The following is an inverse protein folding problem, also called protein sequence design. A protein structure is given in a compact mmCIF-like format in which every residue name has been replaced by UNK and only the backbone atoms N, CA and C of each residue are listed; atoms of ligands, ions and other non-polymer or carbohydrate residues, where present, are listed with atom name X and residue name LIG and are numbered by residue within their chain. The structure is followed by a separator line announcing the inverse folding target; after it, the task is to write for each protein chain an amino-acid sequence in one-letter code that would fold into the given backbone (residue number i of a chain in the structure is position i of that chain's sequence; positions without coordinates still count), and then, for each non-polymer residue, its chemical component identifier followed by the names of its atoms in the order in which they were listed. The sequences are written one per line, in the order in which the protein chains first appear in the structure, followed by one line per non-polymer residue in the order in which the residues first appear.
data_IF_521400992740
#
_entry.id   IF_521400992740
#
_cell.length_a   1.000
_cell.length_b   1.000
_cell.length_c   1.000
_cell.angle_alpha   90.00
_cell.angle_beta   90.00
_cell.angle_gamma   90.00
#
_symmetry.space_group_name_H-M   'P 1'
#
loop_
_entity.id
_entity.type
_entity.pdbx_description
1 polymer ?
#
# COMPACT_ATOMS: atom_id res chain seq x y z
N UNK A 1 -4.24 -0.27 -3.96
CA UNK A 1 -5.99 0.05 -4.43
C UNK A 1 -5.38 1.33 -5.59
N UNK A 2 -5.63 2.37 -5.06
CA UNK A 2 -5.10 3.77 -5.77
C UNK A 2 -5.20 3.95 -7.35
N UNK A 3 -4.82 3.26 -8.25
CA UNK A 3 -4.46 2.90 -9.17
C UNK A 3 -5.55 1.93 -10.04
N UNK A 4 -6.30 1.11 -9.29
CA UNK A 4 -7.44 0.81 -10.12
C UNK A 4 -8.73 1.75 -10.11
N UNK A 5 -8.85 2.35 -8.57
CA UNK A 5 -9.96 3.27 -8.52
C UNK A 5 -9.28 4.73 -9.45
N UNK A 6 -8.72 4.75 -9.19
CA UNK A 6 -8.20 5.84 -10.79
C UNK A 6 -8.80 5.20 -12.14
N UNK A 7 -8.96 4.39 -12.24
CA UNK A 7 -9.00 3.80 -13.56
C UNK A 7 -10.52 3.50 -13.88
N UNK A 8 -10.82 3.34 -12.32
CA UNK A 8 -12.44 3.01 -12.52
C UNK A 8 -13.15 4.26 -12.87
N UNK A 9 -12.69 5.34 -11.84
CA UNK A 9 -13.26 6.53 -11.76
C UNK A 9 -13.29 7.69 -12.88
N UNK A 10 -12.08 7.24 -14.17
CA UNK A 10 -11.73 7.85 -14.86
C UNK A 10 -12.85 6.73 -16.13
N UNK A 11 -13.49 5.71 -16.02
CA UNK A 11 -14.19 5.26 -17.16
C UNK A 11 -12.95 4.13 -18.38
N UNK A 12 -11.58 4.40 -17.55
CA UNK A 12 -10.42 3.41 -18.48
C UNK A 12 -10.54 1.82 -17.82
N UNK A 13 -9.66 1.78 -19.18
CA UNK A 13 -9.64 0.05 -18.97
C UNK A 13 -7.98 -0.18 -18.03
N UNK A 14 -8.06 -0.98 -16.93
CA UNK A 14 -6.87 -1.03 -16.31
C UNK A 14 -6.23 -2.29 -16.74
N UNK A 15 -4.63 -1.97 -16.22
CA UNK A 15 -3.48 -3.19 -16.92
C UNK A 15 -2.25 -3.41 -15.97
N UNK A 16 -2.10 -3.98 -15.26
CA UNK A 16 -0.95 -3.85 -14.16
C UNK A 16 0.25 -4.81 -15.10
N UNK A 17 1.23 -4.27 -14.83
CA UNK A 17 2.19 -4.89 -15.52
C UNK A 17 3.42 -5.29 -14.60
N UNK A 18 3.71 -6.83 -14.84
CA UNK A 18 4.79 -7.19 -13.86
C UNK A 18 6.06 -7.37 -14.50
N UNK A 19 6.75 -7.73 -15.00
CA UNK A 19 7.71 -7.74 -16.34
C UNK A 19 7.58 -8.70 -17.59
N UNK A 20 6.91 -9.26 -17.81
CA UNK A 20 6.79 -9.85 -19.40
C UNK A 20 5.84 -9.26 -20.45
N UNK A 21 6.11 -8.62 -21.29
CA UNK A 21 6.14 -8.35 -22.41
C UNK A 21 5.32 -7.36 -22.46
N UNK A 22 6.23 -6.45 -22.30
CA UNK A 22 6.22 -4.74 -22.24
C UNK A 22 5.55 -4.30 -23.59
N UNK A 23 6.11 -4.45 -24.95
CA UNK A 23 5.62 -4.19 -25.84
C UNK A 23 4.05 -4.05 -26.33
N UNK A 24 4.00 -5.63 -26.23
CA UNK A 24 2.29 -6.39 -26.36
C UNK A 24 1.65 -5.38 -25.23
N UNK A 25 2.45 -4.98 -24.55
CA UNK A 25 1.07 -4.18 -22.84
C UNK A 25 0.87 -2.93 -24.20
N UNK A 26 2.25 -2.02 -24.19
CA UNK A 26 2.12 -0.69 -24.79
C UNK A 26 0.92 -0.58 -25.80
N UNK A 27 1.20 -1.98 -26.36
CA UNK A 27 0.48 -1.92 -28.01
C UNK A 27 -0.88 -2.35 -27.64
N UNK A 28 -1.43 -2.64 -26.85
CA UNK A 28 -2.57 -3.06 -26.12
C UNK A 28 -3.55 -1.94 -25.71
N UNK A 29 -2.70 -1.36 -24.81
CA UNK A 29 -2.63 -0.07 -23.92
C UNK A 29 -3.61 1.24 -25.15
N UNK A 30 -2.65 1.23 -26.16
CA UNK A 30 -2.87 1.81 -27.58
C UNK A 30 -4.09 1.78 -28.18
N UNK A 31 -4.39 0.89 -28.68
CA UNK A 31 -5.69 0.05 -28.85
C UNK A 31 -6.90 0.03 -28.03
N UNK A 32 -6.86 -0.16 -26.77
CA UNK A 32 -8.04 -0.31 -26.29
C UNK A 32 -8.05 1.42 -25.11
N UNK A 33 -7.54 2.18 -25.64
CA UNK A 33 -7.80 3.45 -25.01
C UNK A 33 -8.99 3.71 -25.02
N UNK A 34 -9.33 5.13 -24.00
CA UNK A 34 -8.52 5.00 -22.79
C UNK A 34 -8.48 4.06 -21.85
N UNK A 35 -6.96 4.13 -21.57
CA UNK A 35 -6.35 2.86 -20.17
C UNK A 35 -5.23 3.57 -19.50
N UNK A 36 -5.20 2.88 -18.28
CA UNK A 36 -4.18 3.38 -16.83
C UNK A 36 -3.68 1.87 -17.22
N UNK A 37 -1.86 1.89 -17.67
CA UNK A 37 -1.28 0.99 -17.35
C UNK A 37 -0.05 1.22 -15.66
N UNK A 38 -0.49 0.37 -14.62
CA UNK A 38 0.02 0.48 -13.66
C UNK A 38 1.24 -0.55 -13.73
N UNK A 39 1.98 0.12 -12.80
CA UNK A 39 3.45 -0.62 -12.20
C UNK A 39 3.68 -0.50 -10.82
N UNK A 40 4.16 -2.19 -10.95
CA UNK A 40 3.76 -1.69 -9.09
C UNK A 40 5.37 -2.26 -8.97
N UNK A 41 6.06 -1.40 -7.78
CA UNK A 41 7.69 -1.89 -7.78
C UNK A 41 8.31 -1.56 -8.81
N UNK A 42 8.42 -0.16 -9.30
CA UNK A 42 8.90 0.21 -10.85
C UNK A 42 10.43 0.13 -10.40
N UNK A 43 10.80 0.27 -9.16
CA UNK A 43 12.13 0.13 -8.69
C UNK A 43 12.71 -1.31 -9.04
N UNK A 44 11.87 -2.53 -9.03
CA UNK A 44 12.45 -3.93 -9.24
C UNK A 44 12.75 -4.05 -11.30
N UNK A 45 11.90 -2.89 -11.77
CA UNK A 45 11.81 -3.03 -13.23
C UNK A 45 12.85 -1.92 -13.74
N UNK A 46 13.23 -0.83 -13.11
CA UNK A 46 12.89 0.72 -13.47
C UNK A 46 14.62 1.02 -12.80
N UNK A 47 15.23 0.45 -11.85
CA UNK A 47 16.31 0.62 -10.93
C UNK A 47 17.12 1.08 -11.73
N UNK A 48 18.59 1.54 -11.19
CA UNK A 48 19.64 2.38 -11.51
C UNK A 48 20.32 0.97 -12.39
N UNK A 49 21.15 1.67 -13.46
CA UNK A 49 21.79 0.69 -14.32
C UNK A 49 23.43 -0.08 -13.66
N UNK A 50 23.67 0.79 -12.64
CA UNK A 50 25.62 0.80 -11.91
C UNK A 50 25.33 -0.83 -11.12
N UNK A 51 24.32 -1.83 -10.91
CA UNK A 51 24.46 -2.86 -10.57
C UNK A 51 25.54 -3.93 -11.44
N UNK A 52 26.29 -4.26 -10.97
CA UNK A 52 27.66 -5.32 -11.93
C UNK A 52 26.80 -6.68 -12.26
N UNK A 53 25.69 -6.79 -11.39
CA UNK A 53 25.04 -8.29 -11.73
C UNK A 53 24.02 -8.23 -12.59
N UNK A 54 23.64 -7.03 -13.42
CA UNK A 54 22.22 -6.81 -13.71
C UNK A 54 22.51 -7.84 -15.01
N UNK A 55 21.42 -8.70 -15.06
CA UNK A 55 21.31 -9.57 -16.20
C UNK A 55 20.52 -8.82 -17.68
N UNK A 56 21.64 -8.84 -18.87
CA UNK A 56 21.18 -8.42 -20.01
C UNK A 56 19.83 -8.19 -20.50
N UNK A 57 19.17 -9.17 -20.35
CA UNK A 57 17.59 -9.22 -20.59
C UNK A 57 17.23 -8.27 -19.58
N UNK A 58 17.25 -7.38 -18.35
CA UNK A 58 16.56 -7.00 -17.77
C UNK A 58 16.77 -5.68 -18.77
N UNK A 59 18.17 -5.18 -18.84
CA UNK A 59 18.80 -4.15 -19.67
C UNK A 59 18.05 -3.72 -20.56
N UNK A 60 17.70 -4.98 -21.78
CA UNK A 60 17.37 -4.49 -22.54
C UNK A 60 15.53 -4.17 -22.60
N UNK A 61 14.80 -5.19 -21.70
CA UNK A 61 13.53 -4.73 -21.07
C UNK A 61 13.39 -3.46 -20.37
N UNK A 62 14.28 -2.87 -19.84
CA UNK A 62 14.36 -1.40 -19.46
C UNK A 62 14.26 -0.55 -20.70
N UNK A 63 15.15 -0.91 -21.45
CA UNK A 63 15.07 0.27 -22.95
C UNK A 63 14.00 -0.06 -23.64
N UNK A 64 13.81 -1.18 -23.86
CA UNK A 64 11.73 -1.13 -24.70
C UNK A 64 10.62 -0.66 -23.91
N UNK A 65 11.26 -0.58 -22.70
CA UNK A 65 9.80 -0.25 -21.27
C UNK A 65 10.30 1.55 -22.27
N UNK A 66 11.43 2.00 -22.55
CA UNK A 66 11.74 3.24 -22.47
C UNK A 66 11.03 4.02 -23.42
N UNK A 67 11.05 3.41 -24.50
CA UNK A 67 10.86 3.37 -26.28
C UNK A 67 9.77 3.39 -26.16
N UNK A 68 8.42 2.94 -26.02
CA UNK A 68 7.23 2.17 -25.89
C UNK A 68 6.60 3.37 -25.33
N UNK A 69 7.27 3.83 -24.18
CA UNK A 69 6.38 4.58 -23.20
C UNK A 69 6.62 6.33 -23.88
N UNK A 70 8.05 6.61 -24.60
CA UNK A 70 8.22 7.95 -25.69
C UNK A 70 7.15 7.78 -26.74
N UNK A 71 7.39 6.64 -26.91
CA UNK A 71 6.23 6.42 -28.37
C UNK A 71 4.74 6.39 -28.03
N UNK A 72 4.14 6.46 -26.94
CA UNK A 72 2.53 6.82 -26.49
C UNK A 72 2.71 8.31 -26.65
N UNK A 73 4.09 9.17 -26.14
CA UNK A 73 3.61 10.25 -26.05
C UNK A 73 3.63 10.76 -27.82
N UNK A 74 4.13 10.66 -28.60
CA UNK A 74 3.82 10.90 -30.12
C UNK A 74 2.95 10.92 -30.85
N UNK A 75 1.08 10.54 -29.94
CA UNK A 75 0.51 10.21 -30.86
C UNK A 75 -0.63 10.84 -30.03
N UNK A 76 -1.39 12.21 -30.64
CA UNK A 76 -2.05 12.78 -30.13
C UNK A 76 -3.63 12.08 -29.35
N UNK A 77 -3.38 11.29 -30.22
CA UNK A 77 -5.17 10.55 -30.02
C UNK A 77 -5.24 9.30 -29.11
N UNK A 78 -3.74 8.95 -28.43
CA UNK A 78 -3.19 8.00 -27.11
C UNK A 78 -3.76 8.70 -25.93
N UNK A 79 -4.83 8.18 -25.53
CA UNK A 79 -5.36 8.39 -23.98
C UNK A 79 -4.81 7.28 -23.05
N UNK A 80 -3.59 7.45 -22.97
CA UNK A 80 -2.78 6.02 -21.92
C UNK A 80 -2.23 6.65 -20.66
N UNK A 81 -2.49 6.62 -19.51
CA UNK A 81 -2.24 7.07 -18.57
C UNK A 81 -1.06 5.99 -17.46
N UNK A 82 0.28 6.29 -17.46
CA UNK A 82 1.15 5.01 -16.70
C UNK A 82 1.27 5.92 -15.34
N UNK A 83 1.02 4.81 -14.32
CA UNK A 83 1.35 4.85 -13.16
C UNK A 83 1.97 4.11 -12.20
N UNK A 84 3.22 4.52 -11.75
CA UNK A 84 4.22 3.74 -10.96
C UNK A 84 3.88 3.74 -9.63
N UNK A 85 4.37 2.84 -8.55
CA UNK A 85 4.69 2.63 -7.41
C UNK A 85 5.64 2.31 -7.14
N UNK A 86 6.37 2.78 -6.06
CA UNK A 86 7.71 2.09 -4.98
C UNK A 86 7.95 2.51 -3.61
N UNK A 87 8.45 1.66 -3.11
CA UNK A 87 8.82 2.00 -1.65
C UNK A 87 10.70 2.79 -2.04
N UNK A 88 11.29 2.67 -3.14
CA UNK A 88 12.68 2.83 -2.33
C UNK A 88 12.67 4.09 -3.99
N UNK A 89 12.33 4.49 -4.30
CA UNK A 89 12.25 5.95 -5.31
C UNK A 89 13.81 6.15 -5.50
N UNK A 90 14.47 6.11 -3.80
CA UNK A 90 16.17 6.07 -4.41
C UNK A 90 16.79 5.13 -5.66
N UNK A 91 16.39 4.14 -5.73
CA UNK A 91 16.96 2.95 -6.79
C UNK A 91 16.61 3.53 -7.82
N UNK A 92 15.39 4.31 -8.55
CA UNK A 92 15.35 4.67 -9.57
C UNK A 92 16.31 5.29 -10.00
N UNK A 93 16.62 4.80 -11.66
CA UNK A 93 17.13 5.35 -12.63
C UNK A 93 17.00 6.95 -12.66
N UNK A 94 17.71 8.22 -12.55
CA UNK A 94 17.42 9.50 -13.32
C UNK A 94 16.36 9.76 -14.59
N UNK A 95 16.88 8.73 -15.52
CA UNK A 95 16.25 8.96 -16.68
C UNK A 95 14.10 8.64 -16.26
N UNK A 96 14.14 8.09 -15.83
CA UNK A 96 12.89 7.41 -15.19
C UNK A 96 12.22 8.21 -14.30
N UNK A 97 12.76 9.01 -13.83
CA UNK A 97 12.29 10.02 -12.93
C UNK A 97 12.12 11.11 -13.76
N UNK A 98 12.70 11.51 -14.91
CA UNK A 98 12.31 12.48 -15.61
C UNK A 98 10.56 12.30 -16.08
N UNK A 99 10.75 11.05 -16.74
CA UNK A 99 9.52 10.64 -17.43
C UNK A 99 8.18 10.55 -16.37
N UNK A 100 8.67 10.58 -15.20
CA UNK A 100 7.43 10.61 -13.74
C UNK A 100 7.46 12.05 -13.75
N UNK A 101 6.21 13.50 -14.74
CA UNK A 101 6.41 14.68 -14.05
C UNK A 101 5.63 14.93 -12.87
N UNK A 102 4.64 14.08 -12.62
CA UNK A 102 4.00 14.21 -11.37
C UNK A 102 4.32 12.81 -10.10
N UNK A 103 4.60 13.39 -9.05
CA UNK A 103 5.46 12.14 -8.27
C UNK A 103 4.47 12.60 -6.74
N UNK A 104 3.57 11.69 -5.66
CA UNK A 104 3.16 11.58 -4.90
C UNK A 104 3.54 11.14 -3.66
N UNK A 105 4.19 11.38 -2.89
CA UNK A 105 4.50 10.81 -1.49
C UNK A 105 2.94 10.65 -0.60
N UNK A 106 2.99 9.32 -0.28
CA UNK A 106 1.65 8.78 0.06
C UNK A 106 2.47 8.26 1.28
N UNK A 107 1.72 9.19 2.67
CA UNK A 107 2.23 8.27 3.81
C UNK A 107 1.34 8.07 4.86
N UNK A 108 1.76 7.65 6.13
CA UNK A 108 0.91 6.87 6.36
C UNK A 108 -0.08 7.99 7.31
N UNK A 109 -1.19 7.50 7.32
CA UNK A 109 -2.57 7.70 7.68
C UNK A 109 -2.50 8.30 8.89
N UNK A 110 -3.18 9.70 8.93
CA UNK A 110 -3.39 10.43 10.45
C UNK A 110 -4.45 9.66 11.16
N UNK A 111 -4.63 10.08 12.59
CA UNK A 111 -5.84 9.72 13.10
C UNK A 111 -7.37 9.56 12.35
N UNK A 112 -7.55 10.23 11.92
CA UNK A 112 -8.86 10.33 11.07
C UNK A 112 -9.29 10.35 10.28
N UNK A 113 -7.89 9.84 9.90
CA UNK A 113 -7.53 9.03 7.88
C UNK A 113 -7.64 7.39 8.18
N UNK A 114 -6.96 7.28 9.55
CA UNK A 114 -7.06 5.47 9.88
C UNK A 114 -8.47 5.66 10.61
N UNK A 115 -9.71 6.59 11.52
CA UNK A 115 -10.77 6.31 11.65
C UNK A 115 -11.52 5.99 10.49
N UNK A 116 -11.09 6.66 8.90
CA UNK A 116 -12.07 6.54 7.98
C UNK A 116 -11.72 4.80 7.28
N UNK A 117 -10.51 4.72 7.50
CA UNK A 117 -9.63 3.67 6.66
C UNK A 117 -10.88 2.51 7.31
N UNK A 118 -10.73 2.18 9.32
CA UNK A 118 -11.23 1.35 10.02
C UNK A 118 -12.95 1.50 9.10
N UNK A 119 -13.49 2.22 9.18
CA UNK A 119 -15.34 2.51 8.74
C UNK A 119 -15.20 2.09 7.60
N UNK A 120 -14.35 1.94 6.35
CA UNK A 120 -14.34 1.22 4.97
C UNK A 120 -13.99 -0.53 5.23
N UNK A 121 -13.08 -1.02 6.33
CA UNK A 121 -13.00 -2.06 6.38
C UNK A 121 -14.04 -2.79 6.93
N UNK A 122 -14.67 -2.05 8.09
CA UNK A 122 -15.48 -2.63 8.86
C UNK A 122 -16.92 -2.75 8.65
N UNK A 123 -17.51 -2.00 7.20
CA UNK A 123 -18.57 -1.23 6.73
C UNK A 123 -19.40 -2.40 6.47
N UNK A 124 -18.60 -3.63 6.29
CA UNK A 124 -19.90 -5.13 6.21
C UNK A 124 -19.73 -5.75 7.09
N UNK A 125 -19.31 -5.28 8.54
CA UNK A 125 -19.61 -6.41 9.45
C UNK A 125 -20.52 -5.37 10.47
N UNK A 126 -20.87 -6.69 11.72
CA UNK A 126 -21.80 -5.85 12.66
C UNK A 126 -21.00 -5.60 13.68
N UNK A 127 -21.06 -4.29 14.12
CA UNK A 127 -20.17 -4.18 15.47
C UNK A 127 -21.46 -3.81 16.48
N UNK A 128 -20.43 -4.17 17.73
CA UNK A 128 -21.28 -3.76 19.07
C UNK A 128 -21.26 -2.30 18.86
N UNK A 129 -22.90 -2.31 19.73
CA UNK A 129 -22.93 -0.52 20.22
C UNK A 129 -21.41 0.16 21.08
N UNK A 130 -20.61 -0.49 22.13
CA UNK A 130 -19.70 -0.07 22.66
C UNK A 130 -18.41 0.24 21.74
N UNK A 131 -18.52 -0.47 20.15
CA UNK A 131 -17.47 0.57 19.46
C UNK A 131 -17.14 1.73 18.94
N UNK A 132 -16.07 2.06 19.62
CA UNK A 132 -15.76 3.59 19.40
C UNK A 132 -14.39 3.34 18.64
N UNK A 133 -14.82 3.83 17.18
CA UNK A 133 -13.73 3.68 16.40
C UNK A 133 -12.74 4.67 16.57
N UNK A 134 -12.95 5.81 16.55
CA UNK A 134 -12.28 7.36 17.26
C UNK A 134 -11.02 7.35 17.71
N UNK A 135 -11.11 6.41 19.08
CA UNK A 135 -10.45 5.85 19.78
C UNK A 135 -9.37 5.20 19.54
N UNK A 136 -10.18 3.93 19.07
CA UNK A 136 -9.20 3.28 18.10
C UNK A 136 -7.95 3.68 17.23
N UNK A 137 -8.81 4.67 16.49
CA UNK A 137 -7.87 5.29 15.44
C UNK A 137 -6.56 5.99 16.40
N UNK A 138 -7.29 6.80 17.11
CA UNK A 138 -5.76 7.24 18.25
C UNK A 138 -5.10 6.57 19.13
N UNK A 139 -5.00 5.31 19.20
CA UNK A 139 -4.57 4.04 20.20
C UNK A 139 -3.60 3.72 19.06
N UNK A 140 -3.90 3.51 17.65
CA UNK A 140 -2.98 3.20 16.44
C UNK A 140 -2.41 4.20 15.29
N UNK A 141 -1.67 4.50 16.41
CA UNK A 141 -0.91 5.70 15.90
C UNK A 141 0.78 4.93 15.02
N UNK A 142 1.21 5.41 13.74
CA UNK A 142 2.26 4.61 12.71
C UNK A 142 1.83 3.59 12.24
N UNK A 143 0.36 2.66 12.41
CA UNK A 143 -0.19 2.17 11.39
C UNK A 143 -0.69 2.26 10.14
N UNK A 144 0.03 1.27 9.44
CA UNK A 144 -0.61 1.42 7.61
C UNK A 144 -1.92 0.64 7.49
N UNK A 145 -2.95 0.98 6.60
CA UNK A 145 -4.15 0.52 6.08
C UNK A 145 -3.83 -1.06 6.67
N UNK A 146 -3.08 -1.64 5.79
CA UNK A 146 -2.53 -3.20 5.63
C UNK A 146 -2.76 -3.68 7.70
N UNK A 147 -2.06 -2.63 8.17
CA UNK A 147 -2.16 -3.22 9.62
C UNK A 147 -3.21 -3.28 10.18
N UNK A 148 -3.88 -2.00 9.99
CA UNK A 148 -5.63 -2.11 10.33
C UNK A 148 -6.18 -2.90 10.09
N UNK A 149 -6.08 -2.99 8.80
CA UNK A 149 -6.95 -4.62 8.22
C UNK A 149 -6.64 -5.75 9.39
N UNK A 150 -4.83 -6.03 9.61
CA UNK A 150 -4.87 -7.02 10.03
C UNK A 150 -5.21 -7.30 11.85
N UNK A 151 -5.38 -5.82 12.03
CA UNK A 151 -5.86 -5.39 13.71
C UNK A 151 -7.02 -5.94 13.49
N UNK A 152 -8.31 -5.52 12.85
CA UNK A 152 -9.36 -6.22 12.26
C UNK A 152 -9.72 -7.62 12.22
N UNK A 153 -8.70 -8.77 11.43
CA UNK A 153 -8.74 -9.86 11.49
C UNK A 153 -8.51 -10.07 12.49
N UNK A 154 -7.46 -9.68 13.13
CA UNK A 154 -6.76 -10.53 14.69
C UNK A 154 -8.38 -10.24 15.54
N UNK A 155 -9.18 -9.27 15.57
CA UNK A 155 -10.22 -8.99 16.15
C UNK A 155 -11.37 -10.27 16.01
N UNK A 156 -11.94 -10.43 14.86
CA UNK A 156 -12.31 -11.18 14.27
C UNK A 156 -12.22 -12.42 15.06
N UNK A 157 -11.31 -13.13 15.16
CA UNK A 157 -10.69 -14.09 15.67
C UNK A 157 -10.70 -14.54 17.07
N UNK A 158 -10.89 -13.56 17.56
CA UNK A 158 -10.63 -13.18 19.09
C UNK A 158 -12.15 -14.20 19.67
N UNK A 159 -13.20 -13.88 19.32
CA UNK A 159 -14.37 -15.00 19.73
C UNK A 159 -14.52 -16.64 19.53
N UNK A 160 -13.57 -16.97 18.27
CA UNK A 160 -13.58 -18.44 17.89
C UNK A 160 -12.20 -18.90 19.28
N UNK A 161 -10.91 -18.27 19.60
CA UNK A 161 -10.28 -18.32 20.80
C UNK A 161 -11.09 -18.51 21.84
N UNK A 162 -11.87 -17.78 22.03
CA UNK A 162 -12.67 -18.07 23.42
C UNK A 162 -13.53 -19.25 23.83
N UNK A 163 -14.25 -19.39 22.41
CA UNK A 163 -15.22 -21.03 22.41
C UNK A 163 -13.81 -21.57 21.89
N UNK A 164 -12.94 -22.30 21.90
CA UNK A 164 -11.44 -23.33 22.18
C UNK A 164 -11.15 -23.81 23.22
N UNK A 165 -10.99 -22.22 23.91
CA UNK A 165 -10.55 -21.88 25.09
C UNK A 165 -11.20 -22.71 26.19
N UNK A 166 -12.59 -22.52 26.17
CA UNK A 166 -14.00 -22.72 27.24
C UNK A 166 -14.17 -24.20 26.58
N UNK A 167 -14.29 -24.62 25.33
CA UNK A 167 -14.20 -25.97 25.16
C UNK A 167 -13.06 -26.95 25.73
N UNK A 168 -11.86 -26.55 25.40
CA UNK A 168 -10.74 -27.31 26.19
C UNK A 168 -10.44 -27.49 27.68
N UNK A 169 -11.13 -26.02 28.16
CA UNK A 169 -11.63 -26.40 29.66
C UNK A 169 -12.26 -27.26 29.70
N UNK A 170 -13.97 -27.17 29.72
CA UNK A 170 -14.74 -28.15 29.89
C UNK A 170 -14.28 -29.77 29.26
N UNK A 171 -13.41 -29.95 28.78
CA UNK A 171 -12.80 -31.19 28.44
C UNK A 171 -11.83 -31.75 29.74
N UNK A 172 -11.40 -30.52 29.76
CA UNK A 172 -9.98 -31.11 31.52
C UNK A 172 -11.17 -30.94 32.67
N UNK A 173 -11.99 -30.15 32.85
CA UNK A 173 -13.78 -30.36 33.46
C UNK A 173 -14.15 -31.72 33.66
N UNK A 174 -14.83 -32.45 32.59
CA UNK A 174 -14.99 -33.35 32.36
C UNK A 174 -14.09 -34.94 32.35
N UNK A 175 -12.57 -34.80 32.37
CA UNK A 175 -11.99 -35.53 32.45
C UNK A 175 -11.79 -35.63 34.55
N UNK A 176 -12.04 -33.98 35.16
CA UNK A 176 -12.36 -34.18 36.63
C UNK A 176 -13.59 -33.62 37.11
N UNK A 177 -14.36 -35.28 37.51
CA UNK A 177 -15.75 -35.13 38.08
C UNK A 177 -15.75 -33.74 39.04
N UNK A 178 -16.16 -32.75 38.55
CA UNK A 178 -16.39 -31.68 39.68
C UNK A 178 -17.41 -30.70 38.56
N UNK A 179 -18.93 -30.59 38.83
CA UNK A 179 -19.94 -29.55 38.30
C UNK A 179 -19.10 -28.24 38.85
N UNK A 180 -19.00 -27.43 37.87
CA UNK A 180 -19.11 -25.87 38.31
C UNK A 180 -19.84 -25.34 37.06
N UNK A 181 -20.76 -24.45 37.45
CA UNK A 181 -21.34 -23.29 36.43
C UNK A 181 -20.53 -22.62 35.58
N UNK A 182 -21.21 -22.34 34.29
CA UNK A 182 -20.40 -21.54 33.08
C UNK A 182 -20.87 -20.27 33.18
N UNK A 183 -19.94 -19.41 33.72
CA UNK A 183 -20.48 -18.19 33.92
C UNK A 183 -19.37 -17.60 32.17
N UNK A 184 -20.14 -17.32 31.21
CA UNK A 184 -19.81 -16.41 29.92
C UNK A 184 -19.34 -14.94 30.45
N UNK A 185 -18.24 -15.28 31.02
CA UNK A 185 -17.20 -13.57 30.60
C UNK A 185 -17.61 -12.93 29.44
N UNK A 186 -18.50 -11.95 29.63
CA UNK A 186 -18.21 -11.08 28.43
C UNK A 186 -16.70 -10.17 28.57
N UNK A 187 -15.99 -10.59 27.01
CA UNK A 187 -15.12 -9.73 27.44
C UNK A 187 -15.24 -8.40 26.72
N UNK A 188 -15.01 -7.35 27.89
CA UNK A 188 -15.24 -6.01 27.96
C UNK A 188 -14.56 -5.29 26.55
N UNK A 189 -14.55 -4.59 25.87
CA UNK A 189 -13.84 -3.87 24.56
C UNK A 189 -12.59 -3.57 24.83
N UNK A 190 -12.55 -3.07 26.00
CA UNK A 190 -11.21 -2.89 26.41
C UNK A 190 -9.84 -3.74 26.15
N UNK A 191 -10.25 -4.77 26.92
CA UNK A 191 -9.88 -5.84 27.31
C UNK A 191 -8.76 -6.42 25.80
N UNK A 192 -10.27 -6.69 24.96
CA UNK A 192 -9.99 -7.12 23.60
C UNK A 192 -8.76 -6.50 22.69
N UNK A 193 -9.17 -4.57 22.96
CA UNK A 193 -8.39 -3.90 22.28
C UNK A 193 -6.69 -3.94 22.61
N UNK A 194 -6.57 -4.16 24.32
CA UNK A 194 -5.05 -4.37 24.54
C UNK A 194 -4.16 -5.91 23.92
N UNK A 195 -5.43 -6.42 23.96
CA UNK A 195 -4.77 -7.77 23.35
C UNK A 195 -4.78 -7.73 21.61
N UNK A 196 -5.27 -6.83 20.99
CA UNK A 196 -4.91 -6.73 19.46
C UNK A 196 -3.72 -5.84 19.43
N UNK A 197 -3.95 -4.89 20.05
CA UNK A 197 -2.65 -4.13 19.62
C UNK A 197 -1.33 -4.60 20.57
N UNK A 198 -1.73 -5.72 21.33
CA UNK A 198 -0.03 -6.23 21.76
C UNK A 198 0.05 -7.89 20.04
N UNK A 199 -1.10 -7.77 19.46
CA UNK A 199 -0.72 -9.30 18.72
C UNK A 199 -0.37 -8.04 17.44
N UNK A 200 -0.45 -7.24 17.05
CA UNK A 200 -0.14 -6.81 15.41
C UNK A 200 0.55 -5.16 15.95
N UNK A 201 1.97 -5.16 15.95
CA UNK A 201 2.72 -4.18 15.45
C UNK A 201 3.01 -3.15 14.82
N UNK A 202 2.88 -1.94 14.24
CA UNK A 202 3.05 -1.11 13.32
C UNK A 202 4.19 -2.01 12.37
N UNK A 203 3.74 -2.25 11.14
CA UNK A 203 5.00 -2.32 10.33
C UNK A 203 6.14 -1.30 9.62
N UNK A 204 5.92 0.38 10.47
CA UNK A 204 6.44 1.00 9.78
C UNK A 204 6.46 2.25 11.20
N UNK A 205 8.36 1.93 11.08
CA UNK A 205 8.66 2.91 12.28
C UNK A 205 8.58 4.50 12.22
N UNK A 206 7.72 5.13 12.22
CA UNK A 206 7.55 6.85 12.16
C UNK A 206 9.37 7.16 12.17
N UNK A 207 9.93 7.06 13.49
CA UNK A 207 11.62 7.17 14.16
C UNK A 207 12.42 6.48 12.82
N UNK A 208 12.32 6.06 11.89
CA UNK A 208 12.96 4.95 11.13
C UNK A 208 13.55 5.92 10.17
N UNK A 209 15.03 5.67 9.57
CA UNK A 209 15.79 6.62 8.89
C UNK A 209 15.29 6.51 7.51
N UNK A 210 14.80 5.38 7.00
CA UNK A 210 13.82 5.13 5.91
C UNK A 210 12.87 6.29 5.48
N UNK A 211 12.05 6.34 6.81
CA UNK A 211 11.24 7.21 6.56
C UNK A 211 11.39 9.17 6.35
N UNK A 212 12.90 9.39 6.92
CA UNK A 212 13.65 10.49 6.77
C UNK A 212 14.42 10.57 5.42
N UNK A 213 14.42 9.67 5.13
CA UNK A 213 15.07 9.67 3.41
C UNK A 213 13.69 9.91 2.13
N UNK A 214 12.69 9.04 2.68
CA UNK A 214 11.39 9.12 1.74
C UNK A 214 11.06 10.72 1.88
N UNK A 215 11.04 11.21 3.10
CA UNK A 215 10.65 12.49 3.35
C UNK A 215 11.41 13.62 2.46
N UNK A 216 12.86 13.74 2.57
CA UNK A 216 13.48 14.43 1.29
C UNK A 216 13.83 14.21 0.60
N UNK A 217 13.48 13.28 0.13
CA UNK A 217 13.59 12.80 -1.28
C UNK A 217 11.96 13.44 -1.89
N UNK A 218 11.11 13.25 -1.24
CA UNK A 218 9.89 14.16 -1.94
C UNK A 218 10.20 15.44 -1.65
N UNK A 219 10.58 16.16 -0.96
CA UNK A 219 11.42 17.66 -0.80
C UNK A 219 11.94 17.90 -1.61
N UNK A 220 12.83 17.22 -2.54
CA UNK A 220 13.93 17.56 -3.88
C UNK A 220 13.20 17.25 -5.09
N UNK A 221 11.94 16.31 -5.10
CA UNK A 221 11.21 15.55 -6.26
C UNK A 221 9.91 15.60 -6.14
N UNK A 222 8.98 15.33 -5.35
CA UNK A 222 7.60 15.65 -5.40
C UNK A 222 6.90 17.10 -5.81
N UNK A 223 5.85 16.51 -5.38
CA UNK A 223 4.91 17.89 -5.88
C UNK A 223 5.18 19.29 -5.08
N UNK A 224 5.95 19.82 -5.71
CA UNK A 224 6.19 21.18 -4.75
C UNK A 224 7.68 21.57 -4.65
N UNK A 225 8.05 20.64 -4.90
CA UNK A 225 9.56 20.47 -4.39
C UNK A 225 10.38 21.50 -4.93
N UNK A 226 11.57 21.87 -3.87
CA UNK A 226 12.41 22.60 -4.36
C UNK A 226 13.84 23.06 -5.64
N UNK A 227 13.56 21.92 -6.10
CA UNK A 227 13.88 22.08 -7.11
C UNK A 227 13.50 22.91 -8.08
N UNK A 228 11.97 22.89 -8.44
CA UNK A 228 11.97 23.94 -9.15
C UNK A 228 11.85 25.54 -9.21
N UNK A 229 12.96 25.56 -8.24
CA UNK A 229 13.23 27.17 -7.82
C UNK A 229 14.73 27.58 -8.42
N UNK A 230 15.84 26.18 -8.85
CA UNK A 230 16.86 26.57 -9.46
C UNK A 230 17.03 26.30 -11.31
N UNK A 231 16.38 27.19 -11.83
CA UNK A 231 17.02 27.24 -13.49
C UNK A 231 18.27 27.08 -13.84
N UNK A 232 18.29 25.87 -14.16
CA UNK A 232 19.82 25.81 -14.14
C UNK A 232 20.60 26.49 -15.66
N UNK A 233 20.68 27.43 -15.02
CA UNK A 233 22.00 28.80 -16.09
C UNK A 233 22.61 27.83 -16.70
N UNK A 234 22.61 27.13 -17.65
CA UNK A 234 23.34 26.31 -19.05
C UNK A 234 22.39 26.97 -20.00
N UNK A 235 22.86 28.36 -20.53
CA UNK A 235 23.56 29.12 -21.50
C UNK A 235 24.92 29.55 -21.68
N UNK A 236 25.37 28.86 -21.93
CA UNK A 236 26.97 29.58 -22.77
C UNK A 236 26.88 28.99 -23.75
#
# INVERSE_FOLDING_TARGET
MLAKAVATEAGANFINISKKYVKAVFSLASKISPSVIFIDEVDSMLGRRENPGEHEAMRKMKNEFMVNWDGLRTKDKERVLVLGATNRPFDLDEAVIRRFPRRLMVNLPDASNREKILKVILAKEELGQDTDLASLANMTDGYSGSDLKNLCVTAAHYPIREILEKEKRRRMLQSQKVGLSLHCMEARTSVLLVWMTSKVCASVSSDSANMNELVQWNDLYGEGGSRKKKALSYFM
#
